data_IF_725566852492
#
_entry.id   IF_725566852492
#
_cell.length_a   1.000
_cell.length_b   1.000
_cell.length_c   1.000
_cell.angle_alpha   90.00
_cell.angle_beta   90.00
_cell.angle_gamma   90.00
#
_symmetry.space_group_name_H-M   'P 1'
#
loop_
_entity.id
_entity.type
_entity.pdbx_description
1 polymer ?
#
# COMPACT_ATOMS: atom_id res chain seq x y z
N UNK A 1 13.00 5.34 -1.52
CA UNK A 1 12.25 4.37 -0.90
C UNK A 1 11.09 4.55 -1.83
N UNK A 2 10.13 3.63 -1.32
CA UNK A 2 8.38 3.71 -1.39
C UNK A 2 7.76 3.45 -0.44
N UNK A 3 6.27 3.71 -0.89
CA UNK A 3 5.32 3.34 -0.47
C UNK A 3 3.74 3.03 -0.75
N UNK A 4 2.98 1.69 -0.04
CA UNK A 4 1.72 2.21 -0.75
C UNK A 4 0.33 2.77 -0.11
N UNK A 5 -0.11 3.11 -0.88
CA UNK A 5 -1.20 4.01 -0.47
C UNK A 5 -2.79 3.25 -0.93
N UNK A 6 -4.00 3.35 -0.63
CA UNK A 6 -5.05 3.05 -0.69
C UNK A 6 -6.29 4.21 -0.74
N UNK A 7 -6.69 4.73 -1.19
CA UNK A 7 -8.57 5.19 -0.39
C UNK A 7 -9.30 4.05 0.45
N UNK A 8 -10.08 4.61 1.29
CA UNK A 8 -10.93 3.97 2.09
C UNK A 8 -12.65 4.14 1.48
N UNK A 9 -12.99 2.86 0.94
CA UNK A 9 -14.13 3.03 0.56
C UNK A 9 -15.38 3.56 0.93
N UNK A 10 -15.24 3.63 2.59
CA UNK A 10 -16.27 4.57 2.82
C UNK A 10 -16.20 5.87 3.33
N UNK A 11 -14.67 6.56 3.87
CA UNK A 11 -14.39 7.85 4.09
C UNK A 11 -13.83 8.56 2.83
N UNK A 12 -13.42 7.51 2.23
CA UNK A 12 -11.95 8.40 1.19
C UNK A 12 -10.83 8.77 1.69
N UNK A 13 -10.51 8.64 2.73
CA UNK A 13 -9.49 8.86 3.59
C UNK A 13 -8.18 8.07 2.71
N UNK A 14 -6.88 8.26 2.81
CA UNK A 14 -5.74 7.85 2.09
C UNK A 14 -4.90 6.84 3.53
N UNK A 15 -5.30 5.44 3.28
CA UNK A 15 -4.37 4.49 4.14
C UNK A 15 -2.99 4.05 4.17
N UNK A 16 -2.39 4.02 4.68
CA UNK A 16 -0.79 3.80 4.21
C UNK A 16 -0.52 2.00 4.64
N UNK A 17 0.08 1.56 3.30
CA UNK A 17 0.26 -0.13 4.03
C UNK A 17 1.18 -0.43 5.18
N UNK A 18 0.97 -1.63 5.51
CA UNK A 18 2.21 -2.00 6.91
C UNK A 18 2.64 -2.78 6.76
N UNK A 19 1.96 -3.85 6.52
CA UNK A 19 2.20 -5.54 6.06
C UNK A 19 1.30 -6.42 6.18
N UNK A 20 1.36 -7.18 5.44
CA UNK A 20 -0.03 -8.10 4.47
C UNK A 20 -0.56 -7.26 4.43
N UNK A 21 -2.36 -7.76 5.10
CA UNK A 21 -3.47 -7.03 4.67
C UNK A 21 -3.36 -5.52 6.15
N UNK A 22 -2.64 -5.42 6.28
CA UNK A 22 -2.58 -4.02 7.14
C UNK A 22 -2.35 -3.16 7.09
N UNK A 23 -3.58 -2.09 7.83
CA UNK A 23 -3.40 -0.38 6.71
C UNK A 23 -3.41 0.62 8.34
N UNK A 24 -2.98 1.75 8.29
CA UNK A 24 -3.18 2.79 8.69
C UNK A 24 -3.38 4.07 8.40
N UNK A 25 -4.10 5.01 9.04
CA UNK A 25 -3.91 6.53 9.07
C UNK A 25 -2.54 7.05 9.30
N UNK A 26 -1.87 6.37 9.51
CA UNK A 26 -0.62 7.07 10.46
C UNK A 26 0.35 7.18 9.60
N UNK A 27 1.27 7.99 8.75
CA UNK A 27 2.16 7.73 7.61
C UNK A 27 2.99 7.74 8.40
N UNK A 28 3.11 8.25 9.70
CA UNK A 28 4.43 8.08 9.69
C UNK A 28 4.84 5.93 10.59
N UNK A 29 4.00 5.52 10.60
CA UNK A 29 3.74 4.53 10.64
C UNK A 29 3.74 3.39 9.45
N UNK A 30 3.45 3.59 8.21
CA UNK A 30 3.71 3.58 6.95
C UNK A 30 4.84 3.07 6.67
N UNK A 31 5.26 1.44 6.27
CA UNK A 31 6.62 0.44 5.20
C UNK A 31 7.40 1.09 4.04
N UNK A 32 8.33 1.50 4.36
CA UNK A 32 8.89 1.72 3.13
C UNK A 32 10.19 0.62 2.73
N UNK A 33 9.77 0.96 1.00
CA UNK A 33 10.19 -0.29 0.04
C UNK A 33 11.42 -0.08 -0.94
N UNK A 34 12.59 -0.56 -0.78
CA UNK A 34 13.68 -0.24 -1.29
C UNK A 34 13.32 0.53 -2.97
N UNK A 35 13.00 -0.70 -3.65
CA UNK A 35 12.38 -0.56 -4.98
C UNK A 35 10.49 -0.60 -5.51
N UNK A 36 10.24 -0.23 -6.32
CA UNK A 36 8.89 -0.22 -6.63
C UNK A 36 8.61 -1.84 -7.05
N UNK A 37 9.67 -2.62 -7.68
CA UNK A 37 9.32 -4.49 -7.35
C UNK A 37 8.82 -4.38 -5.63
N UNK A 38 9.62 -4.55 -5.04
CA UNK A 38 8.97 -4.77 -3.76
C UNK A 38 8.45 -4.38 -3.18
N UNK A 39 7.42 -3.09 -3.67
CA UNK A 39 6.69 -2.73 -2.97
C UNK A 39 5.13 -3.10 -3.82
N UNK A 40 5.56 -3.58 -4.89
CA UNK A 40 4.23 -4.23 -5.75
C UNK A 40 4.18 -6.09 -5.16
N UNK A 41 5.70 -6.42 -5.17
CA UNK A 41 5.71 -7.69 -4.06
C UNK A 41 4.52 -7.69 -2.94
N UNK A 42 4.85 -6.99 -2.28
CA UNK A 42 4.17 -6.70 -0.66
C UNK A 42 2.83 -6.17 -0.83
N UNK A 43 2.41 -5.30 -2.19
CA UNK A 43 1.06 -5.77 -2.53
C UNK A 43 0.53 -6.81 -2.93
N UNK A 44 0.85 -7.59 -3.60
CA UNK A 44 0.56 -9.38 -3.99
C UNK A 44 0.10 -9.75 -3.65
N UNK A 45 0.91 -9.90 -2.21
CA UNK A 45 0.90 -10.45 -1.07
C UNK A 45 -0.48 -9.97 -0.19
N UNK A 46 -0.59 -8.56 0.30
CA UNK A 46 -1.65 -8.18 0.56
C UNK A 46 -2.92 -7.98 0.07
N UNK A 47 -3.03 -8.12 -1.33
CA UNK A 47 -4.32 -8.34 -2.02
C UNK A 47 -4.55 -9.32 -2.96
N UNK A 48 -3.56 -10.00 -3.29
CA UNK A 48 -3.25 -11.34 -4.19
C UNK A 48 -3.07 -11.00 -5.41
N UNK A 49 -2.30 -11.80 -6.24
CA UNK A 49 -1.55 -11.48 -7.44
C UNK A 49 -2.03 -11.25 -8.23
N UNK A 50 -3.51 -11.86 -8.84
CA UNK A 50 -4.77 -12.08 -9.96
C UNK A 50 -5.95 -10.74 -9.88
N UNK A 51 -6.04 -10.29 -8.52
CA UNK A 51 -6.24 -8.99 -8.28
C UNK A 51 -5.82 -7.53 -9.19
N UNK A 52 -7.27 -6.95 -10.02
CA UNK A 52 -7.39 -5.71 -9.89
C UNK A 52 -6.46 -4.44 -9.15
N UNK A 53 -5.35 -3.98 -9.08
CA UNK A 53 -4.87 -2.79 -8.57
C UNK A 53 -5.20 -1.72 -8.24
N UNK A 54 -6.61 -1.80 -8.85
CA UNK A 54 -7.19 -0.32 -8.92
C UNK A 54 -7.12 0.34 -7.53
N UNK A 55 -6.93 1.79 -6.97
CA UNK A 55 -7.39 2.54 -6.15
C UNK A 55 -5.81 1.99 -5.42
N UNK A 56 -5.15 1.27 -5.50
CA UNK A 56 -3.72 1.10 -4.89
C UNK A 56 -2.86 2.33 -5.43
N UNK A 57 -1.73 2.63 -4.80
CA UNK A 57 -0.72 3.79 -5.56
C UNK A 57 0.55 3.24 -4.74
N UNK A 58 2.29 3.00 -5.42
CA UNK A 58 2.80 3.03 -5.35
C UNK A 58 3.61 4.06 -5.30
N UNK A 59 4.25 4.81 -4.51
CA UNK A 59 4.26 6.74 -4.40
C UNK A 59 5.98 6.35 -3.61
N UNK A 60 6.72 6.88 -4.15
CA UNK A 60 8.16 7.81 -3.73
C UNK A 60 7.79 8.54 -2.62
N UNK A 61 8.96 8.34 -1.73
CA UNK A 61 9.06 8.94 -0.62
C UNK A 61 9.56 10.46 -0.79
#
# INVERSE_FOLDING_TARGET
MFYITKKSNVTGETLYHISENRWTWDESKRTQYNTTEDAQNALDIAIGKSRAKIGYTITPV
#
